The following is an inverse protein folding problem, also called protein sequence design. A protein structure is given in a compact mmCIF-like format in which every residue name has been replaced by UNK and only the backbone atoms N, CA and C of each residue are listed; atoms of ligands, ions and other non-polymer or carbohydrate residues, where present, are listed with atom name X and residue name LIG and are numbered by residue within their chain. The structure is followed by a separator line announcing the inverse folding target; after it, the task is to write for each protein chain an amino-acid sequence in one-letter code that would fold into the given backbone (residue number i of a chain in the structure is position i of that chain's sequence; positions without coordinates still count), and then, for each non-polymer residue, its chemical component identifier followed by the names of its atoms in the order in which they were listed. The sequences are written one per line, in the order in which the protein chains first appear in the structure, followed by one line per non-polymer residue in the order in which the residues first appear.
data_IF_671772515873
#
_entry.id   IF_671772515873
#
_cell.length_a   1.000
_cell.length_b   1.000
_cell.length_c   1.000
_cell.angle_alpha   90.00
_cell.angle_beta   90.00
_cell.angle_gamma   90.00
#
_symmetry.space_group_name_H-M   'P 1'
#
loop_
_entity.id
_entity.type
_entity.pdbx_description
1 polymer ?
#
# COMPACT_ATOMS: atom_id res chain seq x y z
N UNK A 1 9.29 -12.44 -12.20
CA UNK A 1 9.68 -11.48 -11.52
C UNK A 1 8.29 -10.82 -10.64
N UNK A 2 8.15 -10.75 -9.35
CA UNK A 2 6.84 -10.24 -9.17
C UNK A 2 6.54 -8.84 -8.31
N UNK A 3 7.88 -8.19 -8.09
CA UNK A 3 7.87 -6.79 -7.95
C UNK A 3 6.68 -5.81 -7.95
N UNK A 4 5.73 -6.05 -9.00
CA UNK A 4 4.81 -5.31 -10.24
C UNK A 4 3.48 -5.34 -8.82
N UNK A 5 3.53 -6.81 -8.27
CA UNK A 5 2.16 -6.53 -6.97
C UNK A 5 2.12 -5.31 -6.45
N UNK A 6 3.36 -5.51 -5.29
CA UNK A 6 3.15 -4.24 -4.26
C UNK A 6 3.04 -2.78 -5.11
N UNK A 7 3.51 -2.29 -6.13
CA UNK A 7 3.10 -1.04 -6.65
C UNK A 7 2.04 -0.96 -7.21
N UNK A 8 1.39 -1.56 -7.54
CA UNK A 8 0.25 -1.44 -8.19
C UNK A 8 -1.18 -1.76 -6.89
N UNK A 9 -0.58 -2.50 -5.81
CA UNK A 9 -1.58 -2.63 -4.51
C UNK A 9 -1.69 -1.07 -4.06
N UNK A 10 -0.87 -0.44 -3.83
CA UNK A 10 -0.44 1.14 -3.76
C UNK A 10 -0.43 1.83 -4.04
N UNK A 11 -1.40 1.50 -5.24
CA UNK A 11 -1.41 2.56 -6.87
C UNK A 11 -0.25 3.67 -6.69
N UNK A 12 1.13 3.02 -6.92
CA UNK A 12 2.69 3.86 -7.27
C UNK A 12 2.75 3.28 -8.33
N UNK A 13 3.73 4.02 -9.24
CA UNK A 13 4.93 3.65 -10.43
C UNK A 13 6.01 2.87 -9.61
N UNK A 14 6.32 1.92 -10.40
CA UNK A 14 7.24 1.30 -9.84
C UNK A 14 8.83 1.90 -9.64
N UNK A 15 8.73 2.99 -10.19
CA UNK A 15 9.61 4.34 -9.92
C UNK A 15 9.36 5.18 -8.99
N UNK A 16 8.43 5.06 -8.36
CA UNK A 16 8.02 5.86 -7.12
C UNK A 16 9.21 5.88 -6.05
N UNK A 17 8.91 7.02 -5.57
CA UNK A 17 9.82 7.47 -4.43
C UNK A 17 9.48 7.07 -3.12
N UNK A 18 10.37 6.58 -2.37
CA UNK A 18 9.46 6.20 -0.68
C UNK A 18 8.72 7.37 -0.16
N UNK A 19 9.00 8.31 -0.43
CA UNK A 19 8.52 9.32 -0.13
C UNK A 19 6.36 9.32 -0.47
N UNK A 20 6.78 9.08 -1.92
CA UNK A 20 5.27 8.44 -2.79
C UNK A 20 4.62 7.43 -2.35
N UNK A 21 5.08 6.20 -1.97
CA UNK A 21 4.82 4.57 -1.16
C UNK A 21 4.14 5.30 0.08
N UNK A 22 4.98 6.36 0.75
CA UNK A 22 4.69 6.68 2.09
C UNK A 22 3.20 7.44 2.06
N UNK A 23 2.95 8.30 1.17
CA UNK A 23 1.68 9.33 0.65
C UNK A 23 0.95 8.43 0.18
N UNK A 24 0.87 7.70 -0.84
CA UNK A 24 -0.38 6.48 -1.49
C UNK A 24 -0.90 5.35 -0.27
N UNK A 25 0.32 5.29 0.51
CA UNK A 25 -0.06 4.07 1.74
C UNK A 25 -1.01 4.89 2.80
N UNK A 26 -0.83 6.13 3.12
CA UNK A 26 -1.86 6.97 4.17
C UNK A 26 -3.15 6.84 3.33
N UNK A 27 -3.09 7.12 2.18
CA UNK A 27 -4.60 7.80 1.38
C UNK A 27 -5.14 6.50 1.17
N UNK A 28 -4.49 5.31 0.74
CA UNK A 28 -5.37 4.13 0.64
C UNK A 28 -5.58 3.58 2.04
N UNK A 29 -4.69 3.76 2.55
CA UNK A 29 -5.22 3.42 4.43
C UNK A 29 -6.08 4.02 5.59
N UNK A 30 -6.57 5.03 5.07
CA UNK A 30 -7.70 6.01 5.26
C UNK A 30 -8.98 5.42 4.39
N UNK A 31 -8.85 5.17 2.57
CA UNK A 31 -9.97 5.27 2.11
C UNK A 31 -10.25 3.60 3.02
N UNK A 32 -9.24 2.88 3.18
CA UNK A 32 -10.14 1.36 3.37
C UNK A 32 -9.86 1.12 5.03
N UNK A 33 -10.11 1.95 5.50
CA UNK A 33 -9.53 2.35 7.33
C UNK A 33 -11.13 1.50 7.37
N UNK A 34 -11.28 0.71 8.24
CA UNK A 34 -12.49 -0.09 9.21
C UNK A 34 -13.37 0.60 9.78
N UNK A 35 -12.69 2.13 10.25
CA UNK A 35 -13.49 3.27 10.88
C UNK A 35 -14.67 3.86 9.60
N UNK A 36 -13.97 3.85 8.33
CA UNK A 36 -14.65 4.54 7.35
C UNK A 36 -15.87 3.48 6.37
N UNK A 37 -15.02 2.62 6.47
CA UNK A 37 -15.72 1.32 5.58
C UNK A 37 -15.06 0.00 6.55
N UNK A 38 -16.39 -0.37 7.18
CA UNK A 38 -16.86 -1.81 7.82
C UNK A 38 -16.66 -2.98 7.10
N UNK A 39 -17.06 -2.33 5.80
CA UNK A 39 -16.58 -3.68 4.66
C UNK A 39 -15.50 -3.87 4.16
N UNK A 40 -14.17 -2.62 4.28
CA UNK A 40 -13.50 -3.04 4.28
C UNK A 40 -12.41 -4.44 4.57
N UNK A 41 -12.30 -5.05 3.39
CA UNK A 41 -11.77 -6.30 3.64
C UNK A 41 -10.44 -6.30 3.88
N UNK A 42 -10.07 -7.26 5.53
CA UNK A 42 -9.07 -7.26 6.06
C UNK A 42 -7.94 -7.70 5.06
N UNK A 43 -7.67 -8.44 4.11
CA UNK A 43 -7.32 -8.58 3.13
C UNK A 43 -6.58 -7.43 2.12
N UNK A 44 -7.03 -6.64 1.94
CA UNK A 44 -6.35 -5.20 1.31
C UNK A 44 -5.75 -4.68 2.24
N UNK A 45 -6.19 -4.38 3.78
CA UNK A 45 -5.29 -3.68 4.50
C UNK A 45 -4.02 -4.31 4.48
N UNK A 46 -3.92 -5.92 4.67
CA UNK A 46 -3.09 -6.42 4.82
C UNK A 46 -1.95 -6.43 3.57
N UNK A 47 -2.46 -6.50 2.58
CA UNK A 47 -1.45 -6.59 1.45
C UNK A 47 -1.01 -4.92 1.07
N UNK A 48 -1.71 -3.94 1.94
CA UNK A 48 -1.40 -2.95 1.56
C UNK A 48 -0.04 -2.40 2.20
N UNK A 49 -0.49 -3.16 3.83
CA UNK A 49 0.50 -2.92 4.82
C UNK A 49 2.04 -3.69 4.22
N UNK A 50 1.99 -5.24 3.43
CA UNK A 50 3.25 -5.42 3.14
C UNK A 50 3.81 -4.87 1.79
N UNK A 51 3.04 -4.58 0.95
CA UNK A 51 3.41 -3.64 0.37
C UNK A 51 4.23 -2.41 0.57
N UNK A 52 3.52 -2.30 1.53
CA UNK A 52 4.35 -0.48 2.09
C UNK A 52 5.83 -1.35 2.86
N UNK A 53 5.59 -2.49 3.56
CA UNK A 53 6.75 -2.96 4.73
C UNK A 53 8.00 -3.05 3.44
N UNK A 54 7.56 -3.89 2.57
CA UNK A 54 8.70 -4.54 1.77
C UNK A 54 9.25 -3.04 0.80
N UNK A 55 8.87 -1.82 0.57
CA UNK A 55 9.25 -0.70 -0.44
C UNK A 55 9.63 -0.07 0.70
N UNK A 56 9.01 0.08 1.26
CA UNK A 56 9.19 0.76 2.60
C UNK A 56 10.93 0.90 3.52
N UNK A 57 11.27 -0.73 3.18
CA UNK A 57 12.41 -1.06 3.90
C UNK A 57 13.17 -1.53 2.92
N UNK A 58 14.37 -0.76 2.15
CA UNK A 58 15.15 -1.26 1.40
C UNK A 58 16.76 -1.04 1.91
N UNK A 59 16.65 -2.84 2.50
CA UNK A 59 18.07 -3.00 3.18
C UNK A 59 18.75 -2.81 1.87
#
# INVERSE_FOLDING_TARGET
MPETDYYAILDVSPSATQSEIKHSYHRLARKYHPDLNQQARDQHIKLLNEAYKTLSDPA
#
